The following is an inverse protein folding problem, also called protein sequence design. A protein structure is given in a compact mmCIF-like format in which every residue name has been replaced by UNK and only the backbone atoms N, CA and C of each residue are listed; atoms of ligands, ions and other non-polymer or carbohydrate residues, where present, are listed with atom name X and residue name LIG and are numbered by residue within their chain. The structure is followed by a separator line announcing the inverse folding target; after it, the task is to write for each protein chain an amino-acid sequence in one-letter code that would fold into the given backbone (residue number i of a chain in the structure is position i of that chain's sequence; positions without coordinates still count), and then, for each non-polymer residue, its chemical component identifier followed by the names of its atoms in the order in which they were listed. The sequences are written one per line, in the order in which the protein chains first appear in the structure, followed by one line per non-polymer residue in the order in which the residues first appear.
data_IF_626176845649
#
_entry.id   IF_626176845649
#
_cell.length_a   1.000
_cell.length_b   1.000
_cell.length_c   1.000
_cell.angle_alpha   90.00
_cell.angle_beta   90.00
_cell.angle_gamma   90.00
#
_symmetry.space_group_name_H-M   'P 1'
#
loop_
_entity.id
_entity.type
_entity.pdbx_description
1 polymer ?
#
# COMPACT_ATOMS: atom_id res chain seq x y z
N UNK A 1 23.62 2.13 0.85
CA UNK A 1 22.83 0.63 0.71
C UNK A 1 21.66 0.84 -0.01
N UNK A 2 21.42 0.53 -1.77
CA UNK A 2 20.52 0.71 -2.37
C UNK A 2 19.08 0.42 -2.29
N UNK A 3 19.18 -1.15 -1.94
CA UNK A 3 18.46 -2.00 -1.17
C UNK A 3 17.19 -1.30 -0.68
N UNK A 4 17.83 -0.59 0.56
CA UNK A 4 17.19 -0.46 2.04
C UNK A 4 15.74 0.88 1.24
N UNK A 5 16.67 1.62 0.64
CA UNK A 5 16.05 2.97 -0.07
C UNK A 5 14.61 2.75 -0.49
N UNK A 6 15.17 1.66 -1.35
CA UNK A 6 13.50 1.04 -1.83
C UNK A 6 12.68 0.50 -1.48
N UNK A 7 12.77 -0.82 -0.53
CA UNK A 7 11.63 -0.79 0.47
C UNK A 7 11.19 -0.09 1.35
N UNK A 8 11.96 0.74 2.16
CA UNK A 8 11.23 2.35 2.49
C UNK A 8 9.80 2.78 1.91
N UNK A 9 10.77 2.87 0.49
CA UNK A 9 9.97 4.15 -0.64
C UNK A 9 8.69 3.24 -1.17
N UNK A 10 8.88 2.05 -1.04
CA UNK A 10 7.74 1.13 -1.35
C UNK A 10 6.64 0.96 -0.35
N UNK A 11 6.99 0.91 1.76
CA UNK A 11 6.12 0.99 2.37
C UNK A 11 5.25 2.61 2.16
N UNK A 12 6.20 3.73 2.03
CA UNK A 12 6.02 5.01 2.00
C UNK A 12 4.74 5.21 0.72
N UNK A 13 4.66 4.61 -0.23
CA UNK A 13 3.91 4.52 -1.30
C UNK A 13 2.34 3.46 -0.74
N UNK A 14 2.56 2.50 0.10
CA UNK A 14 1.76 1.70 0.22
C UNK A 14 1.13 2.82 1.04
N UNK A 15 1.61 2.96 2.48
CA UNK A 15 0.99 4.11 3.23
C UNK A 15 0.56 5.49 2.29
N UNK A 16 0.78 5.62 1.90
CA UNK A 16 0.05 6.94 0.69
C UNK A 16 -1.18 6.36 0.13
N UNK A 17 -1.21 4.90 -0.08
CA UNK A 17 -2.57 4.39 -1.01
C UNK A 17 -3.54 4.65 0.08
N UNK A 18 -3.46 3.91 0.88
CA UNK A 18 -4.38 3.04 2.25
C UNK A 18 -4.63 4.35 3.29
N UNK A 19 -3.74 5.83 3.31
CA UNK A 19 -4.79 6.91 3.72
C UNK A 19 -5.48 7.84 3.03
N UNK A 20 -4.90 7.66 1.37
CA UNK A 20 -6.14 7.79 0.88
C UNK A 20 -7.51 7.02 0.65
N UNK A 21 -7.04 5.87 0.44
CA UNK A 21 -8.50 5.29 0.38
C UNK A 21 -9.35 4.99 1.39
N UNK A 22 -8.62 5.44 2.66
CA UNK A 22 -9.25 5.85 4.55
C UNK A 22 -10.24 7.38 3.95
N UNK A 23 -9.56 8.47 3.14
CA UNK A 23 -10.34 9.68 2.91
C UNK A 23 -11.85 9.37 1.87
N UNK A 24 -11.46 8.27 0.88
CA UNK A 24 -12.42 8.16 -0.19
C UNK A 24 -13.26 7.44 0.62
N UNK A 25 -13.11 6.52 1.58
CA UNK A 25 -14.19 5.69 2.39
C UNK A 25 -15.05 6.74 3.57
N UNK A 26 -14.19 8.15 4.01
CA UNK A 26 -15.01 8.50 4.79
C UNK A 26 -15.71 9.55 3.91
N UNK A 27 -15.76 9.70 2.46
CA UNK A 27 -16.21 10.24 1.54
C UNK A 27 -17.18 10.04 1.18
N UNK A 28 -17.60 8.37 1.11
CA UNK A 28 -18.46 7.01 0.65
C UNK A 28 -19.64 7.53 1.77
N UNK A 29 -18.79 7.84 2.88
CA UNK A 29 -19.87 7.30 4.27
C UNK A 29 -20.48 8.67 4.79
N UNK A 30 -19.89 9.76 3.73
CA UNK A 30 -20.70 10.92 4.06
C UNK A 30 -21.65 10.98 3.09
N UNK A 31 -22.15 9.98 2.20
CA UNK A 31 -23.43 10.21 1.18
C UNK A 31 -23.28 10.79 0.12
N UNK A 32 -22.07 11.91 0.07
CA UNK A 32 -21.94 12.54 -1.20
C UNK A 32 -21.42 11.73 -2.27
N UNK A 33 -21.46 11.90 -3.63
CA UNK A 33 -21.05 11.45 -4.68
C UNK A 33 -20.27 9.94 -4.17
N UNK A 34 -21.34 9.08 -3.88
CA UNK A 34 -21.28 7.83 -3.04
C UNK A 34 -20.18 7.23 -4.32
N UNK A 35 -20.75 7.03 -5.69
CA UNK A 35 -20.53 5.96 -6.42
C UNK A 35 -19.18 6.38 -7.29
N UNK A 36 -18.52 7.84 -7.57
CA UNK A 36 -17.29 8.27 -7.04
C UNK A 36 -16.04 7.80 -6.12
N UNK A 37 -16.84 7.99 -5.12
CA UNK A 37 -16.12 7.62 -4.16
C UNK A 37 -15.83 6.29 -4.02
N UNK A 38 -16.66 5.40 -4.09
CA UNK A 38 -16.55 4.21 -4.09
C UNK A 38 -15.72 3.38 -5.11
N UNK A 39 -15.43 4.28 -6.73
CA UNK A 39 -14.51 4.25 -7.38
C UNK A 39 -13.19 4.39 -7.00
N UNK A 40 -13.05 5.29 -6.69
CA UNK A 40 -11.88 5.87 -6.00
C UNK A 40 -11.05 5.22 -4.50
N UNK A 41 -12.03 4.58 -4.08
CA UNK A 41 -11.84 4.01 -2.83
C UNK A 41 -11.31 2.53 -3.47
N UNK A 42 -11.56 1.75 -4.55
CA UNK A 42 -11.27 0.54 -5.06
C UNK A 42 -10.15 0.62 -6.42
N UNK A 43 -9.83 1.82 -6.71
CA UNK A 43 -8.76 2.40 -7.17
C UNK A 43 -7.46 2.34 -6.01
N UNK A 44 -7.40 2.91 -5.36
CA UNK A 44 -6.84 2.96 -3.72
C UNK A 44 -6.41 1.69 -3.58
N UNK A 45 -7.13 0.52 -3.67
CA UNK A 45 -7.02 -0.55 -2.75
C UNK A 45 -6.33 -1.34 -3.86
N UNK A 46 -6.79 -1.17 -5.26
CA UNK A 46 -5.73 -2.17 -6.25
C UNK A 46 -4.22 -1.45 -6.40
N UNK A 47 -3.98 -0.23 -6.71
CA UNK A 47 -2.83 0.54 -6.48
C UNK A 47 -2.24 -0.14 -5.04
N UNK A 48 -2.63 0.04 -3.92
CA UNK A 48 -1.97 -0.45 -2.16
C UNK A 48 -1.70 -2.01 -2.50
N UNK A 49 -2.11 -2.90 -3.02
CA UNK A 49 -1.97 -4.38 -3.06
C UNK A 49 -1.18 -4.75 -4.49
N UNK A 50 -0.98 -3.77 -5.43
CA UNK A 50 0.23 -4.05 -6.40
C UNK A 50 1.80 -3.77 -5.84
N UNK A 51 1.72 -2.49 -4.89
CA UNK A 51 2.91 -2.12 -3.98
C UNK A 51 2.62 -3.57 -2.69
N UNK A 52 2.10 -4.11 -2.56
CA UNK A 52 2.21 -5.52 -1.82
C UNK A 52 2.76 -6.35 -2.35
N UNK A 53 2.39 -6.61 -3.57
CA UNK A 53 2.52 -7.93 -4.38
C UNK A 53 4.34 -7.49 -4.78
N UNK A 54 4.24 -6.71 -5.37
CA UNK A 54 5.85 -5.74 -5.52
C UNK A 54 6.95 -6.39 -4.47
N UNK A 55 6.23 -5.54 -3.00
CA UNK A 55 7.27 -5.92 -1.85
C UNK A 55 7.37 -7.35 -1.32
N UNK A 56 6.54 -8.41 -1.73
CA UNK A 56 6.46 -9.75 -1.51
C UNK A 56 7.61 -9.86 -2.06
N UNK A 57 7.71 -9.76 -3.70
CA UNK A 57 8.62 -10.23 -4.76
C UNK A 57 9.66 -9.61 -4.35
N UNK A 58 10.11 -8.92 -4.16
CA UNK A 58 11.29 -8.30 -3.62
C UNK A 58 11.68 -8.27 -2.49
N UNK A 59 11.35 -9.20 -1.60
CA UNK A 59 11.66 -9.74 -0.46
C UNK A 59 11.90 -11.08 -0.92
N UNK A 60 11.40 -12.14 -1.66
CA UNK A 60 11.42 -13.45 -2.26
C UNK A 60 12.85 -13.73 -2.83
N UNK A 61 13.19 -12.34 -3.61
CA UNK A 61 14.60 -12.21 -4.58
C UNK A 61 15.11 -11.58 -3.48
N UNK A 62 15.78 -11.02 -2.37
CA UNK A 62 16.08 -11.11 -1.69
C UNK A 62 16.87 -11.50 -0.71
N UNK A 63 18.21 -11.94 -1.06
CA UNK A 63 19.10 -12.63 0.07
C UNK A 63 19.48 -12.14 1.82
N UNK A 64 18.98 -10.88 2.00
CA UNK A 64 19.78 -9.77 2.83
C UNK A 64 17.98 -9.00 3.07
N UNK A 65 17.27 -9.60 3.54
CA UNK A 65 16.30 -8.71 4.06
C UNK A 65 17.13 -7.80 5.52
N UNK A 66 16.72 -6.39 5.49
CA UNK A 66 17.20 -4.85 6.66
C UNK A 66 16.45 -5.44 8.09
N UNK A 67 15.52 -6.17 7.67
CA UNK A 67 14.81 -6.09 8.88
C UNK A 67 14.41 -7.91 8.93
N UNK A 68 13.73 -8.66 10.21
CA UNK A 68 13.65 -9.89 10.12
C UNK A 68 11.98 -9.66 9.53
N UNK A 69 11.92 -10.84 8.97
CA UNK A 69 10.90 -11.24 8.36
C UNK A 69 9.97 -11.26 9.06
N UNK A 70 9.49 -11.47 10.21
CA UNK A 70 8.32 -11.11 11.63
C UNK A 70 8.16 -10.02 11.40
N UNK A 71 8.71 -8.97 11.13
CA UNK A 71 7.81 -7.84 11.43
C UNK A 71 6.92 -7.31 10.03
N UNK A 72 6.62 -7.96 8.94
CA UNK A 72 5.76 -7.81 7.75
C UNK A 72 4.77 -8.42 7.85
N UNK A 73 4.56 -9.20 8.84
CA UNK A 73 3.22 -10.07 9.13
C UNK A 73 2.44 -9.42 10.29
N UNK A 74 1.50 -8.62 10.29
CA UNK A 74 0.54 -8.38 11.38
C UNK A 74 -0.67 -8.17 10.46
#
# INVERSE_FOLDING_TARGET
MPRNEQFVARLTTHAYQVVNGAIAFRALLSGEESKANYQALCDFEEAADEVTRQTLKAIHHSFITPFDRSQIST
#
